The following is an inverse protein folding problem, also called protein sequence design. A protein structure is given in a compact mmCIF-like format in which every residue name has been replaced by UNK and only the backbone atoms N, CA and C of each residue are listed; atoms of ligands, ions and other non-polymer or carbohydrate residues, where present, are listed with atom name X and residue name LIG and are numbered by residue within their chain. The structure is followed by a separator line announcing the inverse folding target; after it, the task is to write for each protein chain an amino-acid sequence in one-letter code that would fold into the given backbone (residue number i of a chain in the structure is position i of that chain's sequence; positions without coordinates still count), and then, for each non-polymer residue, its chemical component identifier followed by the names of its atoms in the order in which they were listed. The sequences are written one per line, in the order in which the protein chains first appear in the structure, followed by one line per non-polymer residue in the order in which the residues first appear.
data_IF_567010100404
#
_entry.id   IF_567010100404
#
_cell.length_a   1.000
_cell.length_b   1.000
_cell.length_c   1.000
_cell.angle_alpha   90.00
_cell.angle_beta   90.00
_cell.angle_gamma   90.00
#
_symmetry.space_group_name_H-M   'P 1'
#
loop_
_entity.id
_entity.type
_entity.pdbx_description
1 polymer ?
#
# COMPACT_ATOMS: atom_id res chain seq x y z
N UNK A 1 5.24 -2.09 -3.77
CA UNK A 1 4.67 -2.67 -2.30
C UNK A 1 3.80 -3.51 -2.24
N UNK A 2 3.25 -3.67 -0.90
CA UNK A 2 2.56 -4.93 -0.49
C UNK A 2 1.85 -4.64 0.47
N UNK A 3 0.54 -5.16 1.11
CA UNK A 3 -0.30 -4.92 2.41
C UNK A 3 -0.06 -6.14 3.12
N UNK A 4 -0.42 -6.37 4.11
CA UNK A 4 -0.33 -7.41 5.27
C UNK A 4 -1.08 -8.58 5.05
N UNK A 5 -1.71 -8.79 3.97
CA UNK A 5 -2.11 -9.86 3.34
C UNK A 5 -1.66 -11.62 3.32
N UNK A 6 -1.78 -12.76 3.50
CA UNK A 6 -0.61 -13.89 3.96
C UNK A 6 -0.44 -13.97 2.29
N UNK A 7 0.86 -14.36 2.42
CA UNK A 7 1.91 -14.02 1.04
C UNK A 7 2.14 -12.57 0.42
N UNK A 8 1.76 -11.70 1.13
CA UNK A 8 2.03 -10.59 0.17
C UNK A 8 3.47 -10.07 -0.10
N UNK A 9 4.07 -10.64 1.38
CA UNK A 9 5.71 -9.75 1.16
C UNK A 9 6.17 -10.95 0.14
N UNK A 10 5.72 -12.11 0.37
CA UNK A 10 6.52 -13.42 -0.36
C UNK A 10 6.79 -13.01 -1.97
N UNK A 11 5.03 -12.63 -2.55
CA UNK A 11 4.80 -12.49 -3.94
C UNK A 11 5.39 -11.12 -4.08
N UNK A 12 5.64 -10.20 -3.33
CA UNK A 12 6.31 -8.60 -3.61
C UNK A 12 7.71 -9.26 -4.09
N UNK A 13 8.30 -9.68 -3.58
CA UNK A 13 9.90 -10.24 -3.55
C UNK A 13 10.09 -10.91 -4.61
N UNK A 14 8.79 -12.08 -5.24
CA UNK A 14 9.55 -12.88 -6.04
C UNK A 14 9.41 -12.02 -7.34
N UNK A 15 8.07 -10.93 -7.01
CA UNK A 15 7.85 -9.81 -8.24
C UNK A 15 9.05 -9.17 -8.52
N UNK A 16 10.21 -8.72 -7.01
CA UNK A 16 11.11 -7.75 -7.45
C UNK A 16 12.27 -8.76 -8.28
N UNK A 17 12.39 -9.81 -7.49
CA UNK A 17 13.33 -10.64 -8.41
C UNK A 17 13.14 -10.88 -9.63
N UNK A 18 12.06 -11.15 -10.27
CA UNK A 18 11.81 -11.30 -11.77
C UNK A 18 11.98 -9.89 -12.66
N UNK A 19 11.48 -9.22 -12.09
CA UNK A 19 11.73 -7.74 -12.67
C UNK A 19 13.66 -7.44 -13.00
N UNK A 20 13.80 -7.59 -11.56
CA UNK A 20 15.04 -6.73 -11.37
C UNK A 20 16.30 -8.37 -12.24
N UNK A 21 15.49 -9.17 -12.88
CA UNK A 21 16.46 -10.19 -13.47
C UNK A 21 15.81 -10.27 -14.99
N UNK A 22 15.12 -9.69 -15.20
CA UNK A 22 14.79 -8.90 -16.66
C UNK A 22 15.10 -7.00 -16.97
N UNK A 23 16.21 -6.88 -16.18
CA UNK A 23 17.10 -5.58 -16.14
C UNK A 23 16.29 -4.74 -15.82
N UNK A 24 14.95 -4.91 -14.57
CA UNK A 24 14.00 -3.76 -14.51
C UNK A 24 14.95 -2.99 -13.16
N UNK A 25 14.70 -1.66 -12.90
CA UNK A 25 15.79 -1.01 -11.68
C UNK A 25 14.21 -1.17 -10.77
N UNK A 26 14.34 -1.84 -9.62
CA UNK A 26 13.28 -2.32 -8.86
C UNK A 26 13.34 -1.18 -7.09
N UNK A 27 12.77 -1.10 -7.19
CA UNK A 27 12.21 -0.20 -5.59
C UNK A 27 11.07 -0.93 -5.09
N UNK A 28 11.56 -1.56 -4.01
CA UNK A 28 10.73 -1.99 -3.15
C UNK A 28 10.39 -1.74 -1.62
N UNK A 29 9.11 -1.39 -1.00
CA UNK A 29 9.29 -0.85 0.52
C UNK A 29 9.83 -2.30 1.37
N UNK A 30 10.59 -1.74 2.39
CA UNK A 30 10.73 -2.64 3.93
C UNK A 30 9.88 -3.15 4.27
N UNK A 31 8.72 -2.58 4.26
CA UNK A 31 7.18 -3.11 5.11
C UNK A 31 6.36 -2.83 4.41
N UNK A 32 4.92 -3.28 5.10
CA UNK A 32 3.61 -3.07 4.12
C UNK A 32 3.27 -1.82 4.17
N UNK A 33 2.71 -1.11 3.10
CA UNK A 33 2.57 0.26 2.84
C UNK A 33 0.86 0.24 1.87
N UNK A 34 0.44 1.15 2.08
CA UNK A 34 -0.92 1.57 1.28
C UNK A 34 -0.72 1.84 -0.04
N UNK A 35 -1.93 1.59 -0.82
CA UNK A 35 -1.85 1.84 -2.31
C UNK A 35 -1.54 3.30 -2.23
N UNK A 36 -2.32 4.72 -2.09
CA UNK A 36 -1.78 5.90 -2.14
C UNK A 36 -0.50 6.20 -1.97
N UNK A 37 0.17 5.18 -1.19
CA UNK A 37 1.68 5.87 -0.80
C UNK A 37 2.66 5.18 -2.09
N UNK A 38 2.22 4.17 -2.77
CA UNK A 38 2.98 3.49 -3.61
C UNK A 38 2.88 4.17 -5.17
N UNK A 39 1.24 4.75 -5.55
CA UNK A 39 1.25 5.74 -6.18
C UNK A 39 1.92 7.40 -6.44
N UNK A 40 2.21 7.81 -4.98
CA UNK A 40 2.88 9.19 -4.84
C UNK A 40 4.35 8.83 -5.44
N UNK A 41 4.95 7.62 -4.58
CA UNK A 41 6.29 6.76 -4.65
C UNK A 41 6.65 6.74 -6.18
N UNK A 42 5.73 6.35 -7.24
CA UNK A 42 5.81 6.10 -8.80
C UNK A 42 6.37 7.31 -9.44
N UNK A 43 5.22 8.36 -8.89
CA UNK A 43 5.94 9.88 -9.07
C UNK A 43 6.92 10.77 -9.19
N UNK A 44 7.10 10.40 -7.35
CA UNK A 44 8.31 10.82 -6.78
C UNK A 44 10.00 10.48 -7.27
N UNK A 45 10.03 8.92 -7.27
CA UNK A 45 10.85 8.64 -8.26
C UNK A 45 11.08 8.10 -9.37
N UNK A 46 10.19 9.07 -10.29
CA UNK A 46 9.71 9.24 -11.94
C UNK A 46 9.99 7.49 -12.38
N UNK A 47 9.24 6.85 -11.89
CA UNK A 47 9.25 4.92 -12.18
C UNK A 47 8.34 5.01 -13.02
N UNK A 48 8.44 4.15 -14.59
CA UNK A 48 7.88 3.91 -15.21
C UNK A 48 6.66 3.52 -15.08
N UNK A 49 6.34 2.64 -13.51
CA UNK A 49 5.06 2.23 -13.43
C UNK A 49 4.95 1.48 -11.92
N UNK A 50 4.00 1.08 -11.44
CA UNK A 50 4.30 0.01 -9.97
C UNK A 50 3.53 -0.65 -9.97
N UNK A 51 3.74 -1.55 -8.77
CA UNK A 51 2.94 -2.83 -8.37
C UNK A 51 2.46 -3.00 -7.14
N UNK A 52 1.50 -3.03 -7.02
CA UNK A 52 0.52 -3.25 -5.51
C UNK A 52 -0.04 -4.71 -5.50
N UNK A 53 0.95 -5.29 -4.39
CA UNK A 53 0.21 -6.98 -4.17
C UNK A 53 -0.58 -6.68 -3.10
N UNK A 54 -2.21 -6.87 -2.95
CA UNK A 54 -3.22 -6.16 -2.52
C UNK A 54 -4.31 -6.91 -2.97
N UNK A 55 -5.98 -7.47 -2.01
CA UNK A 55 -6.82 -7.94 -2.15
C UNK A 55 -7.84 -6.68 -1.65
N UNK A 56 -7.15 -5.58 -1.65
CA UNK A 56 -8.18 -4.58 -0.83
C UNK A 56 -8.33 -5.19 0.32
N UNK A 57 -9.98 -5.07 0.33
CA UNK A 57 -10.98 -5.15 1.64
C UNK A 57 -11.89 -6.23 1.96
N UNK A 58 -11.53 -7.37 0.85
CA UNK A 58 -11.41 -8.68 0.53
C UNK A 58 -11.55 -9.43 1.62
N UNK A 59 -12.35 -10.60 1.98
CA UNK A 59 -11.72 -11.47 2.63
C UNK A 59 -10.25 -11.90 2.81
N UNK A 60 -9.88 -12.37 3.90
CA UNK A 60 -8.35 -12.45 4.09
C UNK A 60 -7.29 -13.51 3.60
N UNK A 61 -8.51 -14.70 2.67
CA UNK A 61 -7.79 -15.38 1.79
C UNK A 61 -7.97 -15.20 0.27
N UNK A 62 -8.07 -14.08 0.29
CA UNK A 62 -7.75 -13.20 -1.38
C UNK A 62 -6.66 -12.41 -1.21
N UNK A 63 -5.86 -12.96 -2.53
CA UNK A 63 -4.81 -11.47 -2.62
C UNK A 63 -4.83 -11.18 -4.05
N UNK A 64 -4.25 -10.28 -4.89
CA UNK A 64 -4.25 -9.28 -5.77
C UNK A 64 -2.88 -9.12 -6.65
N UNK A 65 -2.99 -8.66 -7.74
CA UNK A 65 -1.57 -8.16 -7.98
C UNK A 65 -2.12 -6.80 -9.09
N UNK A 66 -1.54 -5.54 -8.86
CA UNK A 66 -2.57 -4.50 -9.38
C UNK A 66 -1.08 -3.65 -10.01
N UNK A 67 -1.68 -3.22 -10.97
CA UNK A 67 -0.64 -2.53 -12.33
C UNK A 67 -0.59 -1.08 -12.33
N UNK A 68 0.40 -0.23 -12.00
CA UNK A 68 -0.20 1.39 -11.83
C UNK A 68 1.28 1.62 -13.08
N UNK A 69 0.47 2.86 -13.82
CA UNK A 69 1.13 3.66 -15.27
C UNK A 69 2.07 4.93 -14.25
N UNK A 70 2.75 5.16 -15.05
CA UNK A 70 4.05 6.08 -14.58
C UNK A 70 3.88 7.04 -13.83
N UNK A 71 1.88 7.79 -14.22
CA UNK A 71 1.04 8.78 -13.30
C UNK A 71 0.65 8.36 -11.87
N UNK A 72 1.03 6.85 -11.47
CA UNK A 72 0.30 6.70 -10.41
C UNK A 72 -1.23 6.05 -10.46
N UNK A 73 -1.59 6.11 -11.56
CA UNK A 73 -3.31 5.39 -11.44
C UNK A 73 -2.99 4.03 -11.77
N UNK A 74 -4.00 3.04 -11.09
CA UNK A 74 -4.03 2.14 -11.52
C UNK A 74 -4.44 1.62 -13.08
N UNK A 75 -3.88 0.99 -13.81
CA UNK A 75 -4.00 0.33 -14.57
C UNK A 75 -5.29 -0.50 -15.03
N UNK A 76 -6.41 0.00 -15.73
CA UNK A 76 -7.85 -0.40 -15.92
C UNK A 76 -7.87 -0.86 -17.57
N UNK A 77 -9.54 -1.14 -17.39
CA UNK A 77 -9.46 -1.48 -19.70
C UNK A 77 -9.62 0.16 -19.61
N UNK A 78 -9.15 -0.17 -21.12
CA UNK A 78 -8.82 -0.71 -22.32
C UNK A 78 -7.67 -1.40 -21.96
N UNK A 79 -6.72 -0.43 -21.26
CA UNK A 79 -5.55 -0.58 -21.31
C UNK A 79 -4.70 -1.89 -20.57
N UNK A 80 -5.11 -2.13 -19.34
CA UNK A 80 -5.00 -3.99 -19.11
C UNK A 80 -5.11 -5.21 -19.94
N UNK A 81 -5.76 -4.85 -21.00
CA UNK A 81 -6.58 -6.13 -22.07
C UNK A 81 -4.82 -6.22 -22.75
N UNK A 82 -4.33 -4.99 -22.74
CA UNK A 82 -2.96 -5.29 -23.12
C UNK A 82 -1.91 -5.94 -22.84
N UNK A 83 -1.87 -5.83 -21.23
CA UNK A 83 -0.59 -6.79 -20.42
C UNK A 83 -1.19 -7.66 -20.47
N UNK A 84 -2.17 -8.10 -20.28
CA UNK A 84 -3.23 -8.95 -20.45
C UNK A 84 -2.92 -10.06 -21.71
N UNK A 85 -2.79 -9.69 -22.99
CA UNK A 85 -2.47 -10.71 -24.00
C UNK A 85 -0.93 -10.73 -24.16
N UNK A 86 -0.30 -9.56 -23.75
CA UNK A 86 1.47 -10.00 -23.67
C UNK A 86 1.71 -11.09 -22.99
N UNK A 87 0.89 -10.98 -21.55
CA UNK A 87 1.28 -12.02 -20.57
C UNK A 87 0.65 -13.56 -21.15
N UNK A 88 0.00 -13.64 -22.44
CA UNK A 88 -0.81 -14.41 -22.96
C UNK A 88 0.62 -15.53 -23.86
N UNK A 89 1.10 -14.39 -24.59
CA UNK A 89 2.04 -14.79 -25.27
C UNK A 89 3.95 -14.88 -24.66
N UNK A 90 3.94 -14.82 -23.63
CA UNK A 90 4.93 -15.54 -22.85
C UNK A 90 5.36 -16.82 -23.08
N UNK A 91 6.90 -16.75 -23.59
CA UNK A 91 7.36 -18.16 -23.19
C UNK A 91 7.71 -18.46 -22.01
N UNK A 92 7.59 -18.79 -20.99
CA UNK A 92 7.59 -18.83 -19.33
C UNK A 92 9.27 -19.93 -19.62
N UNK A 93 9.41 -20.27 -20.20
CA UNK A 93 11.12 -20.73 -20.67
C UNK A 93 11.89 -19.41 -20.88
N UNK A 94 11.76 -18.33 -21.67
CA UNK A 94 12.18 -17.38 -21.57
C UNK A 94 12.36 -16.23 -20.63
N UNK A 95 11.74 -16.49 -19.61
CA UNK A 95 11.60 -15.93 -18.52
C UNK A 95 13.35 -15.89 -17.50
N UNK A 96 13.57 -14.97 -17.39
CA UNK A 96 15.09 -15.34 -16.33
C UNK A 96 14.41 -15.09 -15.19
N UNK A 97 14.35 -15.62 -13.93
CA UNK A 97 14.13 -15.95 -12.49
C UNK A 97 14.76 -15.68 -11.61
N UNK A 98 16.66 -15.54 -12.09
CA UNK A 98 17.05 -14.86 -10.61
C UNK A 98 18.24 -14.34 -11.12
N UNK A 99 18.83 -13.38 -11.23
CA UNK A 99 20.16 -12.68 -11.11
C UNK A 99 20.79 -11.99 -10.13
N UNK A 100 22.25 -12.39 -10.37
CA UNK A 100 23.08 -12.30 -8.94
C UNK A 100 23.83 -11.13 -8.82
N UNK A 101 23.48 -10.06 -10.30
CA UNK A 101 23.31 -8.62 -10.18
C UNK A 101 21.91 -7.75 -9.60
N UNK A 102 21.21 -8.44 -8.83
CA UNK A 102 19.99 -7.80 -8.01
C UNK A 102 19.95 -6.29 -8.43
N UNK A 103 19.19 -5.75 -9.10
CA UNK A 103 18.93 -3.95 -8.83
C UNK A 103 17.89 -3.63 -7.93
N UNK A 104 17.71 -4.40 -7.11
CA UNK A 104 16.76 -4.04 -6.00
C UNK A 104 17.11 -2.74 -5.06
N UNK A 105 16.46 -1.40 -5.09
CA UNK A 105 16.38 -0.98 -4.06
C UNK A 105 15.81 -0.71 -2.82
N UNK A 106 16.08 -1.16 -1.39
CA UNK A 106 14.98 -1.21 -0.19
C UNK A 106 14.55 0.15 0.40
N UNK A 107 13.20 0.65 0.22
CA UNK A 107 12.98 2.21 1.11
C UNK A 107 12.48 1.78 2.19
N UNK A 108 12.56 2.52 3.37
CA UNK A 108 12.14 2.51 4.71
C UNK A 108 11.49 3.37 5.45
N UNK A 109 10.70 3.54 6.13
CA UNK A 109 9.76 4.32 6.70
C UNK A 109 10.40 6.18 6.73
N UNK A 110 11.41 6.13 6.31
CA UNK A 110 12.30 7.86 6.13
C UNK A 110 11.39 8.31 4.96
N UNK A 111 10.86 7.52 4.02
CA UNK A 111 10.27 7.94 2.63
C UNK A 111 8.88 8.13 3.13
N UNK A 112 8.25 7.75 4.40
CA UNK A 112 6.82 8.30 4.75
C UNK A 112 6.79 9.27 5.01
N UNK A 113 7.89 9.82 5.66
CA UNK A 113 7.92 10.72 5.90
C UNK A 113 7.63 12.30 5.17
N UNK A 114 8.42 11.28 3.98
CA UNK A 114 8.40 12.69 2.51
C UNK A 114 6.87 12.84 2.25
N UNK A 115 6.19 11.32 2.16
CA UNK A 115 4.71 11.14 2.08
C UNK A 115 4.04 12.36 2.69
N UNK A 116 4.00 12.18 4.26
CA UNK A 116 3.12 12.73 5.33
C UNK A 116 3.15 14.39 4.87
N UNK A 117 4.39 14.56 4.33
CA UNK A 117 4.90 15.86 4.33
C UNK A 117 4.12 16.57 3.19
N UNK A 118 3.81 15.61 1.92
CA UNK A 118 3.41 16.15 0.64
C UNK A 118 1.79 16.57 1.04
N UNK A 119 1.14 15.47 1.65
CA UNK A 119 -0.18 15.32 1.79
C UNK A 119 -0.14 16.51 2.86
N UNK A 120 0.13 17.03 3.61
CA UNK A 120 -0.08 18.33 4.52
C UNK A 120 -0.14 19.49 4.08
N UNK A 121 1.13 19.56 3.00
CA UNK A 121 1.55 20.57 2.32
C UNK A 121 0.18 20.58 1.27
N UNK A 122 -0.54 20.20 0.72
CA UNK A 122 -1.43 20.02 -0.06
C UNK A 122 -3.05 20.31 0.71
N UNK A 123 -2.88 20.29 2.25
CA UNK A 123 -4.31 20.54 2.91
C UNK A 123 -4.67 22.21 2.86
N UNK A 124 -5.92 22.10 2.43
CA UNK A 124 -7.35 23.17 2.46
C UNK A 124 -7.20 23.58 3.51
N UNK A 125 -7.12 22.85 4.41
CA UNK A 125 -7.75 23.29 5.85
C UNK A 125 -7.31 24.24 7.02
N UNK A 126 -7.91 25.14 7.04
CA UNK A 126 -6.77 25.55 8.55
C UNK A 126 -6.74 25.15 9.43
N UNK A 127 -5.42 25.23 10.23
CA UNK A 127 -4.80 24.30 11.30
C UNK A 127 -5.69 24.77 12.84
N UNK A 128 -6.60 25.76 12.61
CA UNK A 128 -7.44 26.02 13.65
C UNK A 128 -8.41 25.06 14.60
N UNK A 129 -8.74 25.06 15.97
CA UNK A 129 -9.10 24.41 16.18
C UNK A 129 -8.78 22.54 16.19
N UNK A 130 -7.95 22.36 15.30
CA UNK A 130 -8.06 20.54 15.00
C UNK A 130 -7.42 19.84 16.39
N UNK A 131 -6.86 20.60 17.62
CA UNK A 131 -6.57 20.15 18.60
C UNK A 131 -7.71 20.25 19.76
N UNK A 132 -8.62 20.43 19.04
CA UNK A 132 -10.14 20.14 19.80
C UNK A 132 -10.99 19.06 19.56
N UNK A 133 -10.56 18.71 18.17
CA UNK A 133 -10.95 17.35 17.86
C UNK A 133 -11.23 16.06 18.22
N UNK A 134 -12.08 15.36 18.84
CA UNK A 134 -11.25 13.72 19.17
C UNK A 134 -12.21 12.76 17.74
N UNK A 135 -11.02 12.17 17.74
CA UNK A 135 -10.64 10.86 16.92
C UNK A 135 -10.65 10.20 17.34
N UNK A 136 -11.63 8.89 16.78
CA UNK A 136 -11.15 7.37 17.13
C UNK A 136 -10.73 7.08 15.73
N UNK A 137 -9.96 5.87 15.87
CA UNK A 137 -9.18 5.23 14.77
C UNK A 137 -9.27 4.13 15.11
N UNK A 138 -9.56 3.01 14.16
CA UNK A 138 -8.98 1.62 13.42
C UNK A 138 -8.52 1.69 12.23
N UNK A 139 -7.66 0.81 12.38
CA UNK A 139 -6.99 0.35 10.75
C UNK A 139 -7.97 -0.93 10.01
N UNK A 140 -8.77 -2.04 11.15
CA UNK A 140 -8.92 -2.80 11.04
C UNK A 140 -7.93 -3.49 10.45
N UNK A 141 -6.86 -3.62 11.25
CA UNK A 141 -5.70 -4.59 11.06
C UNK A 141 -4.59 -4.40 9.77
N UNK A 142 -5.23 -3.25 9.04
CA UNK A 142 -4.81 -2.86 7.74
C UNK A 142 -3.38 -1.92 7.94
N UNK A 143 -2.83 -1.43 6.41
CA UNK A 143 -1.47 -0.98 6.31
C UNK A 143 -1.76 0.35 6.78
N UNK A 144 -3.31 0.83 6.87
CA UNK A 144 -3.62 2.20 7.08
C UNK A 144 -2.53 3.00 8.77
N UNK A 145 -2.11 2.11 9.50
CA UNK A 145 -1.76 2.03 10.86
C UNK A 145 -0.45 2.67 10.74
N UNK A 146 0.13 2.84 9.76
CA UNK A 146 1.70 2.69 9.56
C UNK A 146 1.70 4.55 9.04
N UNK A 147 0.28 4.89 8.23
CA UNK A 147 0.59 6.34 8.16
C UNK A 147 -0.70 6.79 8.45
N UNK A 148 -1.55 6.79 8.71
CA UNK A 148 -2.86 7.79 9.62
C UNK A 148 -2.45 7.99 10.49
N UNK A 149 -2.28 7.65 11.61
CA UNK A 149 -2.12 8.19 13.14
C UNK A 149 -0.81 9.63 13.12
N UNK A 150 0.61 8.40 12.36
CA UNK A 150 1.51 10.41 12.09
C UNK A 150 1.12 11.08 11.33
N UNK A 151 -0.04 10.93 10.59
CA UNK A 151 -0.10 11.73 9.70
C UNK A 151 -1.18 12.80 10.29
N UNK A 152 -1.80 12.63 10.97
CA UNK A 152 -3.00 13.22 11.47
C UNK A 152 -1.79 13.98 13.02
N UNK A 153 -0.91 13.43 13.61
CA UNK A 153 -0.58 14.02 14.44
C UNK A 153 0.36 15.14 14.09
N UNK A 154 0.88 15.16 12.54
CA UNK A 154 1.80 15.75 11.99
C UNK A 154 0.37 17.05 11.37
N UNK A 155 -0.43 16.70 11.19
CA UNK A 155 -1.68 17.51 10.79
C UNK A 155 -1.73 18.51 12.57
N UNK A 156 -1.68 18.26 13.18
CA UNK A 156 -2.30 19.07 14.51
C UNK A 156 -3.21 18.72 14.94
N UNK A 157 -3.79 17.35 14.81
CA UNK A 157 -4.77 16.57 15.86
C UNK A 157 -4.01 16.15 16.81
N UNK A 158 -4.57 16.09 17.78
CA UNK A 158 -4.28 15.69 19.40
C UNK A 158 -4.92 14.81 20.58
N UNK A 159 -6.03 14.60 19.78
CA UNK A 159 -7.13 13.59 20.60
C UNK A 159 -7.30 12.51 19.89
N UNK A 160 -6.53 11.73 19.61
CA UNK A 160 -6.61 10.82 18.40
C UNK A 160 -6.27 9.49 19.72
N UNK A 161 -7.97 8.62 19.54
CA UNK A 161 -7.54 6.83 20.17
C UNK A 161 -7.51 6.25 19.34
N UNK A 162 -7.25 5.22 19.41
CA UNK A 162 -6.59 4.18 18.92
C UNK A 162 -7.55 2.90 19.31
N UNK A 163 -8.24 2.11 18.31
CA UNK A 163 -8.51 0.79 18.78
C UNK A 163 -7.87 -0.13 18.96
N UNK A 164 -7.17 -0.41 19.73
CA UNK A 164 -5.96 -0.64 20.16
C UNK A 164 -5.66 -2.50 19.33
N UNK A 165 -6.82 -3.04 19.51
CA UNK A 165 -7.19 -4.14 19.19
C UNK A 165 -7.38 -4.91 17.40
N UNK A 166 -7.52 -3.53 16.88
CA UNK A 166 -7.71 -3.49 15.35
C UNK A 166 -6.74 -2.67 14.57
N UNK A 167 -5.62 -2.37 15.77
CA UNK A 167 -4.64 -0.83 15.23
C UNK A 167 -3.37 -1.98 15.02
N UNK A 168 -3.26 -3.23 14.79
CA UNK A 168 -1.86 -3.71 14.63
C UNK A 168 -1.84 -4.21 13.64
N UNK A 169 -1.07 -5.11 12.97
CA UNK A 169 -1.10 -5.31 11.31
C UNK A 169 -1.01 -7.12 11.30
N UNK A 170 -2.33 -7.49 10.59
CA UNK A 170 -2.31 -8.76 11.61
C UNK A 170 -3.24 -9.15 9.70
N UNK A 171 -2.39 -10.70 9.32
CA UNK A 171 -2.83 -11.27 8.01
C UNK A 171 -4.49 -11.96 7.80
N UNK A 172 -4.95 -11.86 9.40
CA UNK A 172 -5.89 -12.86 9.67
C UNK A 172 -7.30 -11.89 9.79
N UNK A 173 -6.48 -10.74 10.01
CA UNK A 173 -7.58 -9.44 10.42
C UNK A 173 -8.89 -10.08 11.57
N UNK A 174 -8.09 -10.55 12.89
CA UNK A 174 -8.52 -9.99 13.95
C UNK A 174 -9.30 -9.77 14.57
N UNK A 175 -10.52 -9.89 15.93
CA UNK A 175 -11.07 -8.56 16.42
C UNK A 175 -12.11 -7.81 15.93
N UNK A 176 -12.24 -8.11 14.01
CA UNK A 176 -13.35 -7.52 13.12
C UNK A 176 -14.08 -8.47 12.51
N UNK A 177 -15.43 -7.95 12.68
CA UNK A 177 -16.30 -9.33 11.79
C UNK A 177 -16.60 -8.69 10.45
N UNK A 178 -15.56 -8.32 10.02
CA UNK A 178 -15.56 -7.70 8.78
C UNK A 178 -14.28 -6.92 8.45
N UNK A 179 -13.65 -7.33 7.58
CA UNK A 179 -12.31 -6.39 6.90
C UNK A 179 -12.35 -5.07 6.27
N UNK A 180 -14.14 -5.40 5.67
CA UNK A 180 -15.02 -4.15 4.55
C UNK A 180 -15.31 -3.35 5.20
N UNK A 181 -14.69 -1.51 5.27
CA UNK A 181 -14.79 -0.61 5.60
C UNK A 181 -16.18 0.14 5.66
N UNK A 182 -16.99 -0.44 5.18
CA UNK A 182 -18.38 -0.35 4.34
C UNK A 182 -19.25 -1.13 5.09
N UNK A 183 -19.16 -1.97 5.91
CA UNK A 183 -19.99 -2.77 6.24
C UNK A 183 -19.59 -2.27 8.19
N UNK A 184 -21.00 -1.86 8.42
CA UNK A 184 -21.41 -1.56 10.02
C UNK A 184 -20.92 -2.20 10.90
N UNK A 185 -20.60 -3.72 10.80
CA UNK A 185 -20.06 -4.71 11.65
C UNK A 185 -18.54 -4.15 11.99
N UNK A 186 -17.67 -3.62 11.18
CA UNK A 186 -16.29 -3.14 10.91
C UNK A 186 -16.28 -2.07 12.05
N UNK A 187 -16.73 -1.75 12.18
CA UNK A 187 -17.18 -0.47 13.25
C UNK A 187 -17.70 -0.54 14.61
N UNK A 188 -18.14 -1.64 15.51
CA UNK A 188 -18.89 -2.06 16.28
C UNK A 188 -18.24 -1.36 17.54
N UNK A 189 -16.40 -1.17 16.99
CA UNK A 189 -15.74 -1.30 18.45
C UNK A 189 -15.24 0.22 18.74
N UNK A 190 -15.76 1.63 17.43
CA UNK A 190 -15.14 2.96 17.22
C UNK A 190 -16.35 3.65 17.99
N UNK A 191 -17.84 3.06 18.30
CA UNK A 191 -19.39 3.76 18.87
C UNK A 191 -18.74 3.53 20.48
#
# INVERSE_FOLDING_TARGET
AYDNRRNSKFFSNEVAKVLSANNFNVILFDDVRPTPLLSFSIRHFNADGGIMITASHNPPEYNGYKVYNSYGGQIVPPDDKSISESIKKLNFNKIRWDNKKSKVKIIDNNFDKIYIKKIISNSVLEKNNRENLRIVYSSLHGTGIKSIPPLLNEAGYKDINLVENQCFINENFLNTKSSNPEDKSAFEQTI
#
